data_IF_104420184569
#
_entry.id   IF_104420184569
#
_cell.length_a   1.000
_cell.length_b   1.000
_cell.length_c   1.000
_cell.angle_alpha   90.00
_cell.angle_beta   90.00
_cell.angle_gamma   90.00
#
_symmetry.space_group_name_H-M   'P 1'
#
loop_
_entity.id
_entity.type
_entity.pdbx_description
1 polymer ?
#
# COMPACT_ATOMS: atom_id res chain seq x y z
N UNK A 1 2.36 -2.26 -11.04
CA UNK A 1 3.05 -0.84 -10.15
C UNK A 1 4.65 -1.43 -9.68
N UNK A 2 5.77 -0.55 -10.35
CA UNK A 2 6.43 -0.61 -9.50
C UNK A 2 6.78 0.14 -8.68
N UNK A 3 6.46 0.12 -7.37
CA UNK A 3 6.33 1.15 -6.03
C UNK A 3 7.44 0.29 -4.92
N UNK A 4 8.34 1.15 -4.86
CA UNK A 4 9.59 0.60 -3.83
C UNK A 4 9.12 0.28 -2.26
N UNK A 5 9.30 -0.96 -1.64
CA UNK A 5 8.34 -0.90 -0.07
C UNK A 5 8.45 -0.33 0.92
N UNK A 6 10.07 0.75 0.87
CA UNK A 6 10.43 1.42 1.71
C UNK A 6 10.21 3.03 1.68
N UNK A 7 9.33 3.66 0.72
CA UNK A 7 8.97 4.77 0.62
C UNK A 7 8.25 5.28 1.66
N UNK A 8 8.31 6.43 2.16
CA UNK A 8 6.88 7.12 3.01
C UNK A 8 5.58 6.95 2.41
N UNK A 9 4.62 6.54 2.97
CA UNK A 9 3.49 6.67 2.61
C UNK A 9 2.29 6.74 3.84
N UNK A 10 1.13 6.75 3.36
CA UNK A 10 -0.08 7.15 4.46
C UNK A 10 -1.36 6.51 4.25
N UNK A 11 -1.90 5.34 4.72
CA UNK A 11 -2.63 4.48 5.04
C UNK A 11 -3.46 4.69 5.52
N UNK A 12 -5.07 5.52 4.68
CA UNK A 12 -6.07 6.22 5.20
C UNK A 12 -7.58 5.44 4.98
N UNK A 13 -8.06 5.46 6.51
CA UNK A 13 -9.48 4.64 6.32
C UNK A 13 -10.60 5.98 6.62
N UNK A 14 -11.54 6.02 5.07
CA UNK A 14 -12.23 7.03 5.10
C UNK A 14 -13.57 6.86 6.64
N UNK A 15 -13.27 5.45 7.63
CA UNK A 15 -14.52 5.02 8.23
C UNK A 15 -14.29 6.35 9.51
N UNK A 16 -13.16 7.45 9.49
CA UNK A 16 -12.57 8.37 10.39
C UNK A 16 -11.26 7.67 11.76
N UNK A 17 -10.62 6.51 11.34
CA UNK A 17 -10.05 5.43 12.00
C UNK A 17 -8.45 6.79 11.80
N UNK A 18 -7.78 6.79 12.89
CA UNK A 18 -6.51 7.09 13.01
C UNK A 18 -5.41 6.48 11.65
N UNK A 19 -4.98 7.15 10.75
CA UNK A 19 -4.19 6.68 9.49
C UNK A 19 -2.93 6.09 9.91
N UNK A 20 -2.56 5.13 9.40
CA UNK A 20 -0.75 4.54 9.82
C UNK A 20 -0.46 5.23 8.78
N UNK A 21 0.48 6.22 9.34
CA UNK A 21 1.67 7.10 8.76
C UNK A 21 3.07 6.46 8.97
N UNK A 22 3.96 5.38 7.61
CA UNK A 22 4.88 4.79 7.64
C UNK A 22 5.55 4.31 6.07
N UNK A 23 6.03 3.45 6.54
CA UNK A 23 6.40 2.53 4.68
C UNK A 23 5.87 1.91 3.91
N UNK A 24 5.78 2.31 3.05
CA UNK A 24 4.76 1.74 1.75
C UNK A 24 4.19 -0.02 2.36
N UNK A 25 5.24 -0.76 2.63
CA UNK A 25 5.06 -2.47 2.55
C UNK A 25 4.14 -1.97 4.35
N UNK A 26 4.61 -0.98 5.17
CA UNK A 26 3.72 -1.36 6.58
C UNK A 26 2.01 -0.58 6.11
N UNK A 27 1.88 0.02 5.29
CA UNK A 27 0.96 0.46 4.69
C UNK A 27 0.08 -0.83 3.93
N UNK A 28 0.67 -1.41 3.43
CA UNK A 28 -0.04 -2.34 2.93
C UNK A 28 -0.28 -3.86 3.63
N UNK A 29 0.16 -3.81 4.58
CA UNK A 29 0.60 -4.93 5.82
C UNK A 29 -0.45 -4.71 6.34
N UNK A 30 -0.91 -3.64 7.26
CA UNK A 30 -2.04 -3.11 7.65
C UNK A 30 -3.21 -2.87 6.54
N UNK A 31 -3.82 -2.91 5.71
CA UNK A 31 -4.79 -2.85 4.41
C UNK A 31 -4.53 -4.55 4.08
N UNK A 32 -3.92 -5.60 4.34
CA UNK A 32 -3.90 -6.76 4.11
C UNK A 32 -5.29 -7.35 5.38
N UNK A 33 -4.79 -6.38 6.75
CA UNK A 33 -5.48 -6.99 7.53
C UNK A 33 -6.94 -6.41 7.97
N UNK A 34 -7.43 -5.92 7.17
CA UNK A 34 -8.73 -4.97 6.87
C UNK A 34 -9.65 -6.17 7.04
N UNK A 35 -10.81 -5.97 7.64
CA UNK A 35 -12.03 -7.05 6.69
C UNK A 35 -12.58 -5.99 5.49
N UNK A 36 -13.50 -6.45 4.94
CA UNK A 36 -13.75 -6.05 2.84
C UNK A 36 -14.47 -4.91 3.18
N UNK A 37 -15.43 -4.31 4.10
CA UNK A 37 -15.87 -3.55 4.51
C UNK A 37 -14.62 -2.31 4.49
N UNK A 38 -13.90 -2.26 5.77
CA UNK A 38 -12.97 -1.48 5.61
C UNK A 38 -11.89 -1.61 4.66
N UNK A 39 -11.26 -2.12 3.97
CA UNK A 39 -10.92 -2.19 2.50
C UNK A 39 -11.69 -1.40 1.52
N UNK A 40 -12.78 -1.10 1.70
CA UNK A 40 -13.61 -0.35 0.47
C UNK A 40 -13.15 0.99 0.73
N UNK A 41 -13.07 1.23 2.27
CA UNK A 41 -12.78 2.64 2.58
C UNK A 41 -11.60 3.39 2.45
N UNK A 42 -10.20 1.94 2.55
CA UNK A 42 -9.06 2.58 2.74
C UNK A 42 -8.38 3.24 1.87
N UNK A 43 -7.62 4.26 1.60
CA UNK A 43 -6.59 4.70 0.69
C UNK A 43 -5.29 5.10 0.82
N UNK A 44 -4.21 4.50 0.16
CA UNK A 44 -3.00 4.80 0.42
C UNK A 44 -2.45 6.14 -0.33
N UNK A 45 -2.05 7.16 0.48
CA UNK A 45 -1.37 8.29 -0.10
C UNK A 45 -0.05 8.30 -0.27
N UNK A 46 0.70 8.25 -1.38
CA UNK A 46 2.16 7.91 -1.64
C UNK A 46 2.29 9.69 -1.05
N UNK A 47 3.82 9.10 -0.91
CA UNK A 47 4.82 10.74 -0.60
C UNK A 47 5.69 10.97 -2.30
N UNK A 48 5.78 9.91 -3.34
CA UNK A 48 5.66 10.17 -4.56
C UNK A 48 5.00 9.97 -5.47
N UNK A 49 4.73 10.52 -6.83
CA UNK A 49 3.66 10.06 -7.61
C UNK A 49 4.22 9.02 -8.78
N UNK A 50 3.36 7.68 -8.73
CA UNK A 50 3.71 6.80 -9.95
C UNK A 50 3.37 6.67 -10.66
N UNK A 51 3.32 6.38 -12.04
CA UNK A 51 2.80 6.04 -13.35
C UNK A 51 1.61 4.69 -12.85
N UNK A 52 0.75 5.07 -13.77
CA UNK A 52 -0.03 4.43 -13.53
C UNK A 52 -0.95 4.05 -14.73
N UNK A 53 -0.87 2.40 -15.53
CA UNK A 53 -1.53 2.18 -16.69
C UNK A 53 -3.09 2.80 -16.81
N UNK A 54 -3.11 3.43 -18.28
CA UNK A 54 -4.40 4.20 -18.08
C UNK A 54 -4.49 5.76 -18.15
N UNK A 55 -3.83 6.10 -17.06
CA UNK A 55 -3.65 7.22 -16.64
C UNK A 55 -2.60 8.30 -17.17
N UNK A 56 -2.84 9.52 -17.75
CA UNK A 56 -2.16 10.40 -18.47
C UNK A 56 -1.37 11.07 -17.02
N UNK A 57 -1.11 11.48 -16.19
CA UNK A 57 -0.97 12.04 -15.54
C UNK A 57 -0.11 11.18 -14.03
N UNK A 58 0.59 11.36 -13.72
CA UNK A 58 0.88 10.59 -12.07
C UNK A 58 0.60 10.96 -11.14
N UNK A 59 -0.02 9.74 -10.68
CA UNK A 59 -1.15 9.17 -9.08
C UNK A 59 -0.24 9.06 -7.95
N UNK A 60 -1.05 10.14 -7.37
CA UNK A 60 -0.56 9.98 -5.66
C UNK A 60 -1.20 9.39 -4.61
N UNK A 61 -2.78 8.59 -5.09
CA UNK A 61 -3.51 8.15 -4.21
C UNK A 61 -3.52 6.55 -4.68
N UNK A 62 -3.40 5.67 -4.16
CA UNK A 62 -4.15 3.99 -4.31
C UNK A 62 -5.37 3.61 -3.94
N UNK A 63 -5.98 2.75 -4.64
CA UNK A 63 -7.40 2.91 -4.21
C UNK A 63 -7.64 0.99 -3.46
N UNK A 64 -8.90 0.81 -3.39
CA UNK A 64 -8.64 -0.71 -2.87
C UNK A 64 -8.35 -1.35 -3.41
N UNK A 65 -9.15 -1.58 -4.61
CA UNK A 65 -8.78 -2.87 -6.35
C UNK A 65 -7.16 -2.18 -6.08
N UNK A 66 -6.51 -1.09 -6.36
CA UNK A 66 -4.44 -1.27 -6.97
C UNK A 66 -4.27 -1.23 -5.36
N UNK A 67 -5.07 -1.25 -4.70
CA UNK A 67 -4.04 -2.14 -3.31
C UNK A 67 -3.60 -3.73 -2.96
N UNK A 68 -4.93 -4.68 -3.79
CA UNK A 68 -5.11 -5.47 -3.34
C UNK A 68 -4.14 -6.33 -4.06
N UNK A 69 -3.84 -5.74 -5.72
CA UNK A 69 -2.90 -5.82 -6.47
C UNK A 69 -1.93 -6.26 -6.04
N UNK A 70 -1.13 -5.24 -4.89
CA UNK A 70 -0.08 -4.56 -4.16
C UNK A 70 0.13 -5.83 -2.95
N UNK A 71 -0.94 -5.94 -2.62
CA UNK A 71 -1.25 -7.59 -1.60
C UNK A 71 -0.47 -8.70 -2.02
N UNK A 72 -0.97 -8.87 -3.49
CA UNK A 72 -1.17 -9.66 -4.33
C UNK A 72 0.87 -10.18 -4.26
N UNK A 73 1.53 -8.76 -5.06
CA UNK A 73 2.40 -8.63 -5.46
C UNK A 73 3.22 -9.42 -4.35
N UNK A 74 2.92 -8.44 -2.98
CA UNK A 74 3.80 -8.71 -1.77
C UNK A 74 3.87 -10.53 -1.05
N UNK A 75 2.68 -10.87 -1.01
CA UNK A 75 2.41 -12.13 -1.17
C UNK A 75 3.14 -13.45 -1.57
N UNK A 76 3.16 -13.16 -3.49
CA UNK A 76 4.35 -13.44 -4.18
C UNK A 76 5.31 -13.56 -3.87
N UNK A 77 6.19 -12.02 -3.83
CA UNK A 77 7.81 -11.95 -3.44
C UNK A 77 7.81 -12.80 -2.29
N UNK A 78 7.32 -12.89 -0.93
CA UNK A 78 7.14 -13.50 0.62
C UNK A 78 7.37 -15.40 -0.22
N UNK A 79 6.56 -15.44 -1.01
CA UNK A 79 6.69 -16.64 -1.59
C UNK A 79 7.79 -17.49 -2.35
N UNK A 80 8.35 -16.76 -2.60
CA UNK A 80 9.86 -16.42 -3.37
C UNK A 80 11.18 -16.49 -2.19
N UNK A 81 10.90 -16.05 -1.52
CA UNK A 81 11.69 -15.66 -0.65
C UNK A 81 12.44 -14.49 -0.56
N UNK A 82 11.74 -13.20 -1.24
CA UNK A 82 12.76 -12.25 -1.30
C UNK A 82 12.64 -11.72 -0.22
N UNK A 83 14.03 -11.23 0.43
CA UNK A 83 15.01 -10.13 1.40
C UNK A 83 13.88 -8.94 1.15
N UNK A 84 12.61 -8.88 1.56
CA UNK A 84 11.74 -7.71 1.80
C UNK A 84 12.37 -6.65 2.89
N UNK A 85 12.29 -5.08 2.76
CA UNK A 85 13.03 -4.20 3.62
C UNK A 85 12.69 -4.70 4.80
N UNK A 86 13.31 -4.30 6.07
CA UNK A 86 12.90 -4.94 7.62
C UNK A 86 11.96 -3.77 8.02
N UNK A 87 11.16 -4.02 8.53
CA UNK A 87 9.59 -3.27 9.40
C UNK A 87 10.92 -2.17 10.37
N UNK A 88 10.60 -0.93 9.98
CA UNK A 88 11.16 0.20 10.60
C UNK A 88 11.12 0.21 12.16
N UNK A 89 10.45 -0.54 12.78
CA UNK A 89 10.12 -1.12 14.04
C UNK A 89 10.38 -2.00 14.97
N UNK A 90 11.28 -3.42 14.37
CA UNK A 90 12.11 -4.39 14.84
C UNK A 90 13.35 -4.47 15.13
#
# INVERSE_FOLDING_TARGET
MDIPWDQPATLIDLDGKTPVIGSFLECVMHFSLFKPFAKEQARILLTRPVFKPGRKTRAWILNPDEIELIVDRLNRERAEGKDLPPHPGG
#
